data_IF_793553649348
#
_entry.id   IF_793553649348
#
_cell.length_a   1.000
_cell.length_b   1.000
_cell.length_c   1.000
_cell.angle_alpha   90.00
_cell.angle_beta   90.00
_cell.angle_gamma   90.00
#
_symmetry.space_group_name_H-M   'P 1'
#
loop_
_entity.id
_entity.type
_entity.pdbx_description
1 polymer ?
#
# COMPACT_ATOMS: atom_id res chain seq x y z
N UNK A 1 5.30 -22.41 -29.66
CA UNK A 1 5.54 -23.53 -30.54
C UNK A 1 4.16 -24.06 -29.92
N UNK A 2 3.45 -24.63 -31.09
CA UNK A 2 2.47 -25.72 -30.86
C UNK A 2 2.59 -26.74 -29.58
N UNK A 3 1.55 -27.08 -28.45
CA UNK A 3 1.91 -28.25 -27.89
C UNK A 3 2.17 -29.59 -28.66
N UNK A 4 2.95 -30.65 -28.37
CA UNK A 4 2.95 -32.25 -29.22
C UNK A 4 1.59 -32.69 -29.33
N UNK A 5 0.55 -32.46 -28.49
CA UNK A 5 -0.65 -32.86 -28.74
C UNK A 5 -1.42 -31.88 -29.74
N UNK A 6 -1.09 -30.83 -30.72
CA UNK A 6 -1.71 -30.18 -31.20
C UNK A 6 -1.74 -30.74 -33.19
N UNK A 7 -2.98 -31.52 -33.13
CA UNK A 7 -3.27 -32.40 -34.86
C UNK A 7 -3.84 -31.70 -35.71
N UNK A 8 -3.53 -29.82 -35.42
CA UNK A 8 -3.49 -29.51 -36.68
C UNK A 8 -1.98 -29.37 -37.97
N UNK A 9 -2.76 -29.29 -38.42
CA UNK A 9 -1.72 -29.29 -39.74
C UNK A 9 -0.44 -28.17 -39.74
N UNK A 10 0.63 -28.00 -39.89
CA UNK A 10 1.72 -26.93 -39.49
C UNK A 10 1.06 -25.64 -41.06
N UNK A 11 1.44 -24.62 -40.65
CA UNK A 11 0.96 -23.41 -41.42
C UNK A 11 2.65 -22.99 -41.16
N UNK A 12 2.51 -22.18 -42.78
CA UNK A 12 3.60 -20.84 -42.37
C UNK A 12 3.70 -19.69 -41.06
N UNK A 13 4.88 -19.70 -40.72
CA UNK A 13 4.42 -18.64 -39.44
C UNK A 13 5.92 -18.18 -38.71
N UNK A 14 6.14 -17.29 -38.40
CA UNK A 14 7.90 -16.75 -37.97
C UNK A 14 7.74 -17.53 -36.24
N UNK A 15 8.85 -18.61 -36.29
CA UNK A 15 8.88 -19.01 -34.79
C UNK A 15 10.25 -18.97 -33.98
N UNK A 16 10.59 -18.57 -32.75
CA UNK A 16 11.44 -18.42 -31.81
C UNK A 16 12.10 -19.72 -32.36
N UNK A 17 13.40 -19.56 -32.16
CA UNK A 17 14.96 -20.29 -32.18
C UNK A 17 14.78 -21.37 -30.85
N UNK A 18 15.23 -22.62 -31.43
CA UNK A 18 15.58 -23.28 -30.24
C UNK A 18 16.23 -22.66 -28.42
N UNK A 19 15.62 -23.03 -28.01
CA UNK A 19 15.97 -22.42 -26.79
C UNK A 19 15.23 -21.19 -26.39
N UNK A 20 14.62 -20.74 -26.98
CA UNK A 20 13.75 -19.60 -26.91
C UNK A 20 11.99 -19.74 -26.76
N UNK A 21 11.41 -18.57 -25.93
CA UNK A 21 9.75 -18.80 -25.73
C UNK A 21 9.42 -17.56 -26.17
N UNK A 22 8.37 -17.54 -26.93
CA UNK A 22 7.52 -16.16 -27.35
C UNK A 22 6.55 -15.68 -26.28
N UNK A 23 7.05 -14.44 -26.03
CA UNK A 23 6.62 -13.51 -25.50
C UNK A 23 6.19 -12.00 -25.77
N UNK A 24 5.18 -11.76 -25.65
CA UNK A 24 5.13 -10.46 -26.04
C UNK A 24 5.27 -10.09 -27.42
N UNK A 25 5.21 -11.17 -28.08
CA UNK A 25 5.86 -10.59 -29.67
C UNK A 25 7.52 -10.22 -29.92
N UNK A 26 8.01 -10.86 -29.32
CA UNK A 26 9.95 -11.28 -28.71
C UNK A 26 10.18 -12.79 -27.98
N UNK A 27 11.00 -12.98 -28.85
CA UNK A 27 11.61 -14.28 -28.56
C UNK A 27 12.69 -14.37 -27.44
N UNK A 28 12.12 -14.91 -26.19
CA UNK A 28 13.09 -14.64 -24.53
C UNK A 28 13.85 -15.56 -24.71
N UNK A 29 15.03 -16.00 -23.76
CA UNK A 29 15.40 -17.18 -23.43
C UNK A 29 14.56 -18.30 -22.82
N UNK A 30 14.20 -19.31 -23.35
CA UNK A 30 13.72 -19.94 -22.03
C UNK A 30 14.31 -20.06 -20.73
N UNK A 31 15.48 -19.64 -20.51
CA UNK A 31 15.98 -19.65 -19.28
C UNK A 31 15.99 -18.09 -18.50
N UNK A 32 15.07 -17.64 -19.15
CA UNK A 32 14.52 -16.38 -18.58
C UNK A 32 13.12 -16.65 -18.36
N UNK A 33 12.28 -17.35 -18.44
CA UNK A 33 11.10 -17.56 -18.35
C UNK A 33 11.04 -18.26 -16.92
N UNK A 34 10.30 -16.78 -16.08
CA UNK A 34 9.76 -17.34 -14.68
C UNK A 34 9.14 -17.81 -14.38
N UNK A 35 7.50 -17.57 -13.63
CA UNK A 35 6.81 -18.20 -13.40
C UNK A 35 5.32 -17.35 -13.98
N UNK A 36 4.21 -18.26 -14.32
CA UNK A 36 3.31 -17.25 -14.46
C UNK A 36 1.80 -17.80 -13.27
N UNK A 37 0.98 -16.43 -12.77
CA UNK A 37 0.35 -16.71 -12.08
C UNK A 37 -0.30 -15.64 -12.47
N UNK A 38 -2.03 -15.96 -12.69
CA UNK A 38 -2.97 -14.99 -12.90
C UNK A 38 -2.96 -14.71 -14.48
N UNK A 39 -2.06 -15.15 -15.06
CA UNK A 39 -1.95 -14.12 -16.25
C UNK A 39 -1.04 -13.35 -16.53
N UNK A 40 -0.25 -12.49 -15.66
CA UNK A 40 0.73 -12.24 -14.76
C UNK A 40 1.89 -13.15 -15.15
N UNK A 41 3.63 -12.81 -15.82
CA UNK A 41 4.73 -12.85 -15.23
C UNK A 41 5.45 -12.56 -14.36
N UNK A 42 6.64 -13.36 -13.68
CA UNK A 42 7.10 -12.87 -12.40
C UNK A 42 8.49 -13.63 -12.82
N UNK A 43 9.61 -13.00 -12.82
CA UNK A 43 11.04 -13.31 -13.33
C UNK A 43 10.95 -14.26 -11.88
N UNK A 44 12.72 -15.36 -12.15
CA UNK A 44 13.03 -16.24 -11.29
C UNK A 44 14.04 -15.13 -10.15
N UNK A 45 13.98 -15.50 -9.17
CA UNK A 45 14.30 -15.02 -8.04
C UNK A 45 13.10 -13.28 -7.52
N UNK A 46 12.26 -13.43 -8.13
CA UNK A 46 11.74 -12.37 -7.52
C UNK A 46 10.76 -12.90 -6.76
N UNK A 47 10.41 -11.43 -5.49
CA UNK A 47 8.87 -11.59 -4.60
C UNK A 47 8.04 -10.59 -4.41
N UNK A 48 7.06 -10.84 -4.17
CA UNK A 48 6.01 -10.15 -4.35
C UNK A 48 4.90 -10.66 -3.33
N UNK A 49 3.70 -9.55 -2.80
CA UNK A 49 2.78 -10.02 -2.25
C UNK A 49 1.62 -10.35 -3.11
N UNK A 50 1.04 -11.03 -3.12
CA UNK A 50 -0.29 -11.41 -3.95
C UNK A 50 -1.99 -11.08 -3.10
N UNK A 51 -1.67 -9.95 -2.47
CA UNK A 51 -2.66 -9.96 -1.58
C UNK A 51 -2.88 -8.23 -1.14
N UNK A 52 -3.55 -7.41 -0.93
CA UNK A 52 -3.28 -6.10 -0.45
C UNK A 52 -3.52 -6.00 0.83
N UNK A 53 -3.43 -6.63 2.06
CA UNK A 53 -2.89 -7.19 3.21
C UNK A 53 -2.14 -7.64 3.40
N UNK A 54 -0.69 -7.67 2.52
CA UNK A 54 0.58 -8.25 2.85
C UNK A 54 0.48 -9.61 3.79
N UNK A 55 -0.74 -10.65 3.58
CA UNK A 55 -0.85 -11.69 4.69
C UNK A 55 0.00 -12.54 3.49
N UNK A 56 -0.18 -12.79 2.60
CA UNK A 56 1.01 -13.86 1.31
C UNK A 56 1.61 -13.32 0.43
N UNK A 57 3.19 -13.98 1.01
CA UNK A 57 4.34 -13.40 0.16
C UNK A 57 4.83 -14.99 -0.60
N UNK A 58 5.00 -14.41 -2.23
CA UNK A 58 5.05 -15.24 -3.26
C UNK A 58 6.95 -15.14 -3.70
N UNK A 59 7.30 -16.63 -3.92
CA UNK A 59 8.22 -16.30 -4.85
C UNK A 59 8.28 -16.96 -6.10
N UNK A 60 9.14 -16.75 -6.99
CA UNK A 60 9.28 -17.63 -8.41
C UNK A 60 10.75 -18.01 -7.87
N UNK A 61 10.95 -19.68 -7.82
CA UNK A 61 12.04 -20.02 -6.91
C UNK A 61 13.02 -20.74 -8.20
N UNK A 62 12.18 -20.99 -9.38
CA UNK A 62 13.19 -21.66 -10.83
C UNK A 62 12.06 -21.47 -11.84
N UNK A 63 12.87 -21.38 -13.29
CA UNK A 63 12.43 -21.16 -14.70
C UNK A 63 11.32 -22.30 -14.58
N UNK A 64 10.20 -21.68 -14.87
CA UNK A 64 9.07 -22.48 -15.41
C UNK A 64 8.15 -22.84 -14.34
N UNK A 65 8.57 -22.98 -12.57
CA UNK A 65 7.88 -24.04 -11.86
C UNK A 65 6.80 -23.20 -11.52
N UNK A 66 5.89 -23.43 -10.37
CA UNK A 66 4.80 -22.60 -9.80
C UNK A 66 5.50 -21.86 -9.01
N UNK A 67 4.78 -20.30 -8.52
CA UNK A 67 5.02 -19.91 -7.55
C UNK A 67 5.08 -20.70 -6.14
N UNK A 68 6.01 -20.24 -5.53
CA UNK A 68 5.70 -20.91 -3.81
C UNK A 68 5.48 -19.81 -2.93
N UNK A 69 4.02 -19.93 -2.14
CA UNK A 69 3.75 -19.07 -1.76
C UNK A 69 3.60 -18.89 0.04
N UNK A 70 3.38 -18.41 0.67
CA UNK A 70 3.71 -18.33 2.15
C UNK A 70 3.24 -17.22 2.63
N UNK A 71 2.64 -17.38 4.19
CA UNK A 71 2.41 -16.83 5.17
C UNK A 71 3.16 -15.43 5.60
N UNK A 72 3.05 -14.63 5.19
CA UNK A 72 3.99 -13.80 6.20
C UNK A 72 3.30 -12.39 6.38
N UNK A 73 4.20 -11.15 6.72
CA UNK A 73 3.24 -9.94 7.32
C UNK A 73 4.72 -8.57 7.36
N UNK A 74 4.11 -7.54 7.75
CA UNK A 74 5.14 -6.74 7.17
C UNK A 74 6.08 -6.94 8.42
N UNK A 75 7.06 -6.03 8.28
CA UNK A 75 8.43 -6.17 9.50
C UNK A 75 7.78 -5.28 10.67
N UNK A 76 8.51 -5.65 11.91
CA UNK A 76 7.79 -4.59 13.10
C UNK A 76 8.56 -3.18 12.51
N UNK A 77 7.39 -2.19 12.77
CA UNK A 77 7.55 -0.55 12.29
C UNK A 77 7.10 -0.38 10.92
N UNK A 78 6.67 -1.38 10.46
CA UNK A 78 5.85 -0.93 9.14
C UNK A 78 4.53 -1.48 8.75
N UNK A 79 3.54 -0.82 8.04
CA UNK A 79 2.28 -1.23 7.55
C UNK A 79 2.24 -1.41 6.53
N UNK A 80 1.51 -2.55 5.77
CA UNK A 80 0.98 -2.85 4.28
C UNK A 80 0.08 -1.91 4.17
N UNK A 81 0.92 -0.90 2.57
CA UNK A 81 0.29 0.22 2.04
C UNK A 81 0.50 -0.49 0.35
N UNK A 82 0.10 0.32 -0.32
CA UNK A 82 -0.25 0.25 -2.21
C UNK A 82 0.50 1.34 -2.51
N UNK A 83 1.92 1.37 -3.19
CA UNK A 83 2.36 1.83 -4.25
C UNK A 83 2.31 1.96 -5.78
N UNK A 84 2.42 2.51 -6.09
CA UNK A 84 2.00 2.24 -7.86
C UNK A 84 1.38 1.01 -7.81
N UNK A 85 -0.02 0.65 -7.24
CA UNK A 85 -0.88 -0.47 -7.47
C UNK A 85 -0.23 -1.87 -6.96
N UNK A 86 0.81 -1.73 -6.34
CA UNK A 86 1.18 -2.91 -5.75
C UNK A 86 1.17 -2.53 -4.25
N UNK A 87 0.97 -4.17 -2.97
CA UNK A 87 1.47 -3.56 -1.98
C UNK A 87 2.56 -4.03 -1.93
N UNK A 88 3.19 -2.87 -0.52
CA UNK A 88 4.35 -2.77 -0.30
C UNK A 88 4.35 -2.43 1.22
N UNK A 89 5.15 -3.11 2.14
CA UNK A 89 5.80 -2.07 3.53
C UNK A 89 6.12 -1.17 3.53
N UNK A 90 5.32 -0.40 3.77
CA UNK A 90 5.74 1.06 4.21
C UNK A 90 6.09 1.69 5.80
N UNK A 91 7.54 2.14 5.70
CA UNK A 91 7.40 2.72 7.62
C UNK A 91 6.28 3.34 7.71
N UNK A 92 6.17 3.23 9.70
CA UNK A 92 5.24 4.17 9.75
C UNK A 92 5.76 5.19 10.12
N UNK A 93 5.40 6.37 8.92
CA UNK A 93 5.35 7.89 9.01
C UNK A 93 4.23 8.46 9.55
N UNK A 94 4.61 8.63 10.72
CA UNK A 94 3.50 10.08 11.69
C UNK A 94 3.56 10.99 11.41
N UNK A 95 2.53 11.76 11.16
CA UNK A 95 2.46 12.84 11.16
C UNK A 95 1.91 13.27 12.51
N UNK A 96 2.39 14.66 13.40
CA UNK A 96 2.08 14.69 14.67
C UNK A 96 1.25 16.52 14.29
N UNK A 97 0.29 16.45 14.82
CA UNK A 97 -1.00 17.28 14.84
C UNK A 97 -0.45 17.76 16.42
N UNK A 98 -0.35 18.80 16.59
CA UNK A 98 0.03 19.82 17.74
C UNK A 98 -0.77 20.82 17.97
N UNK A 99 -1.73 21.15 19.65
CA UNK A 99 -2.56 21.94 19.79
C UNK A 99 -1.84 22.23 21.33
N UNK A 100 -1.06 23.58 22.10
CA UNK A 100 -0.39 23.72 22.66
C UNK A 100 -1.28 25.21 22.89
N UNK A 101 -1.61 25.21 23.86
CA UNK A 101 -2.71 26.72 24.04
C UNK A 101 -3.89 26.71 23.17
N UNK A 102 -4.48 27.98 23.62
CA UNK A 102 -4.83 28.70 22.99
C UNK A 102 -4.07 30.17 22.23
N UNK A 103 -4.23 30.66 20.85
CA UNK A 103 -4.49 29.57 19.72
C UNK A 103 -3.48 28.82 18.84
N UNK A 104 -2.70 28.44 18.97
CA UNK A 104 -1.62 27.86 19.03
C UNK A 104 -1.90 26.35 17.99
N UNK A 105 -2.26 25.94 16.93
CA UNK A 105 -2.51 24.82 16.02
C UNK A 105 -1.50 24.18 15.12
N UNK A 106 -0.86 23.07 15.30
CA UNK A 106 -0.23 22.66 14.81
C UNK A 106 -0.34 21.70 13.70
N UNK A 107 -0.49 22.11 12.69
CA UNK A 107 -1.03 20.59 11.66
C UNK A 107 -0.27 19.59 11.01
N UNK A 108 -0.30 18.42 10.74
CA UNK A 108 0.23 16.99 10.84
C UNK A 108 1.01 17.40 9.30
N UNK A 109 1.29 18.44 8.27
CA UNK A 109 1.95 19.35 7.31
C UNK A 109 2.84 20.08 7.78
N UNK A 110 2.65 20.76 9.13
CA UNK A 110 3.74 21.35 10.03
C UNK A 110 3.23 22.66 9.65
N UNK A 111 1.86 23.04 9.03
CA UNK A 111 1.58 24.36 9.24
C UNK A 111 0.71 24.83 10.51
N UNK A 112 0.82 26.22 11.07
CA UNK A 112 0.63 26.57 11.85
C UNK A 112 -0.45 27.79 11.61
N UNK A 113 -1.67 27.61 12.49
CA UNK A 113 -2.85 28.23 12.22
C UNK A 113 -2.76 28.94 13.79
N UNK A 114 -3.65 30.17 13.89
CA UNK A 114 -3.93 30.86 14.57
C UNK A 114 -5.50 30.98 14.98
N UNK A 115 -6.32 29.85 16.01
CA UNK A 115 -8.02 30.09 15.98
C UNK A 115 -7.79 30.26 17.48
N UNK A 116 -9.00 31.25 18.11
CA UNK A 116 -9.50 31.57 19.33
C UNK A 116 -10.99 31.33 19.32
N UNK A 117 -11.74 30.29 19.47
CA UNK A 117 -13.44 29.69 19.73
C UNK A 117 -13.31 29.14 20.95
N UNK A 118 -14.49 29.20 21.33
CA UNK A 118 -14.89 28.69 22.68
C UNK A 118 -15.83 27.85 22.99
N UNK A 119 -15.94 26.74 21.71
CA UNK A 119 -16.59 24.90 21.75
C UNK A 119 -15.49 23.98 21.77
N UNK A 120 -16.36 23.16 21.21
CA UNK A 120 -15.49 21.86 21.07
C UNK A 120 -15.12 21.81 20.05
N UNK A 121 -14.54 21.65 19.01
CA UNK A 121 -13.72 21.35 17.57
C UNK A 121 -12.98 19.98 17.82
N UNK A 122 -13.46 19.33 16.44
CA UNK A 122 -13.05 18.26 15.54
C UNK A 122 -11.37 18.35 15.54
N UNK A 123 -10.39 18.49 16.10
CA UNK A 123 -8.83 18.18 15.71
C UNK A 123 -8.57 17.11 14.50
N UNK A 124 -8.62 15.61 14.58
CA UNK A 124 -8.35 15.14 13.73
C UNK A 124 -9.98 13.24 13.65
N UNK A 125 -10.47 13.79 12.65
CA UNK A 125 -10.95 12.47 12.40
C UNK A 125 -10.87 11.54 10.77
N UNK A 126 -11.38 10.41 10.46
CA UNK A 126 -11.73 9.88 9.30
C UNK A 126 -12.65 10.78 8.49
N UNK A 127 -12.14 10.79 7.68
CA UNK A 127 -13.62 11.79 6.71
C UNK A 127 -14.29 10.90 6.05
N UNK A 128 -13.42 9.37 5.52
CA UNK A 128 -14.65 8.77 4.77
C UNK A 128 -14.45 7.66 5.58
N UNK A 129 -16.22 6.32 5.79
CA UNK A 129 -16.18 5.45 5.79
C UNK A 129 -16.00 3.94 4.98
N UNK A 130 -14.82 4.73 4.54
CA UNK A 130 -13.89 3.19 3.41
C UNK A 130 -13.62 2.35 4.59
N UNK A 131 -14.42 0.93 4.50
CA UNK A 131 -14.49 -0.13 5.30
C UNK A 131 -13.14 -1.00 5.30
N UNK A 132 -11.71 -0.20 5.76
CA UNK A 132 -10.62 -0.24 5.38
C UNK A 132 -9.93 0.46 6.59
N UNK A 133 -10.90 1.21 7.18
CA UNK A 133 -9.86 2.21 8.00
C UNK A 133 -10.82 2.02 9.65
N UNK A 134 -10.04 1.81 10.65
CA UNK A 134 -11.09 1.84 11.85
C UNK A 134 -11.44 3.20 12.36
N UNK A 135 -12.51 3.63 12.46
CA UNK A 135 -13.39 4.49 13.20
C UNK A 135 -12.05 5.60 14.46
N UNK A 136 -12.04 6.41 14.38
CA UNK A 136 -11.84 7.84 15.00
C UNK A 136 -12.06 8.86 15.17
N UNK A 137 -12.47 9.30 16.16
CA UNK A 137 -12.81 10.70 16.34
C UNK A 137 -12.19 11.59 17.53
N UNK A 138 -10.98 12.63 17.33
CA UNK A 138 -10.64 13.30 18.52
C UNK A 138 -10.83 14.43 18.46
N UNK A 139 -11.10 15.19 19.34
CA UNK A 139 -11.95 16.72 19.72
C UNK A 139 -11.04 17.23 21.11
N UNK A 140 -11.29 18.78 20.94
CA UNK A 140 -10.68 19.57 21.88
C UNK A 140 -11.68 20.47 22.34
N UNK A 141 -11.35 20.84 23.81
CA UNK A 141 -12.46 21.59 24.01
C UNK A 141 -11.96 23.31 24.61
N UNK A 142 -12.32 23.96 24.05
CA UNK A 142 -11.53 25.32 24.42
C UNK A 142 -12.85 26.09 24.87
N UNK A 143 -12.24 26.48 26.38
CA UNK A 143 -13.06 27.50 27.40
C UNK A 143 -12.64 28.74 27.87
N UNK A 144 -13.21 30.03 27.27
CA UNK A 144 -13.26 31.16 27.97
C UNK A 144 -12.79 31.63 29.08
N UNK A 145 -11.05 32.15 29.35
CA UNK A 145 -10.84 32.11 30.86
C UNK A 145 -12.15 33.56 31.29
N UNK A 146 -12.48 33.30 32.56
CA UNK A 146 -13.47 33.77 33.25
C UNK A 146 -12.46 35.33 33.74
N UNK A 147 -11.16 35.38 33.75
CA UNK A 147 -10.72 36.24 34.30
C UNK A 147 -9.52 37.24 33.36
N UNK A 148 -9.46 36.29 31.74
CA UNK A 148 -9.22 37.13 30.21
C UNK A 148 -9.86 37.06 29.35
N UNK A 149 -9.47 37.82 28.38
CA UNK A 149 -10.59 37.78 26.64
C UNK A 149 -9.72 36.17 26.15
N UNK A 150 -8.50 35.33 26.50
CA UNK A 150 -8.08 34.39 25.80
C UNK A 150 -8.94 33.20 26.58
N UNK A 151 -9.29 32.37 25.24
CA UNK A 151 -9.68 30.76 25.15
C UNK A 151 -8.50 29.83 26.00
N UNK A 152 -8.50 28.91 26.62
CA UNK A 152 -7.72 28.05 26.66
C UNK A 152 -8.22 26.48 26.69
N UNK A 153 -7.30 25.36 26.09
CA UNK A 153 -7.63 23.95 26.00
C UNK A 153 -7.90 23.52 27.61
N UNK A 154 -9.04 23.30 27.61
CA UNK A 154 -9.64 22.34 29.11
C UNK A 154 -10.00 20.90 29.31
N UNK A 155 -10.11 20.61 27.50
CA UNK A 155 -10.34 18.54 27.53
C UNK A 155 -9.38 18.52 26.44
N UNK A 156 -9.72 17.14 26.13
CA UNK A 156 -9.03 16.62 24.55
C UNK A 156 -9.73 15.40 25.11
N UNK A 157 -10.13 14.76 24.40
CA UNK A 157 -10.76 13.13 23.87
C UNK A 157 -10.80 12.66 22.67
N UNK A 158 -10.31 11.49 22.70
CA UNK A 158 -9.70 10.57 21.44
C UNK A 158 -10.81 9.30 21.23
#
# INVERSE_FOLDING_TARGET
>A
MAPVTCSLPCVEGCVCDSGHLLYNDRCVPSQQCGCWHNGQHYPVGSEFWTDDSCSSKCRCPTQGSKLQCFNASCPAGQYCGVQNGKPVCLEHSYGICHVHGDPHYKTFDKVTHNFMGNCTYTLAKVCSNTTSLPYFNVEAKNERSSTSLTTLLTSATA
#
